data_IF_266449721017
#
_entry.id   IF_266449721017
#
_cell.length_a   1.000
_cell.length_b   1.000
_cell.length_c   1.000
_cell.angle_alpha   90.00
_cell.angle_beta   90.00
_cell.angle_gamma   90.00
#
_symmetry.space_group_name_H-M   'P 1'
#
loop_
_entity.id
_entity.type
_entity.pdbx_description
1 polymer ?
#
# COMPACT_ATOMS: atom_id res chain seq x y z
N UNK A 1 -16.52 6.60 -3.93
CA UNK A 1 -15.91 5.60 -5.54
C UNK A 1 -14.63 4.85 -5.33
N UNK A 2 -13.20 5.51 -4.45
CA UNK A 2 -12.24 4.57 -4.51
C UNK A 2 -12.17 3.66 -3.32
N UNK A 3 -12.25 3.73 -2.37
CA UNK A 3 -12.67 2.64 -1.50
C UNK A 3 -13.18 1.65 -1.71
N UNK A 4 -14.02 1.79 -2.41
CA UNK A 4 -15.13 0.72 -3.23
C UNK A 4 -14.66 0.12 -3.80
N UNK A 5 -13.73 0.59 -5.01
CA UNK A 5 -13.02 -0.07 -5.87
C UNK A 5 -12.03 -0.92 -5.40
N UNK A 6 -10.95 -0.15 -4.12
CA UNK A 6 -9.81 -1.51 -3.46
C UNK A 6 -11.07 -2.64 -2.84
N UNK A 7 -12.17 -2.66 -2.03
CA UNK A 7 -12.80 -3.61 -1.81
C UNK A 7 -13.44 -4.41 -2.83
N UNK A 8 -13.41 -4.23 -3.82
CA UNK A 8 -14.00 -4.71 -4.94
C UNK A 8 -12.79 -5.84 -5.29
N UNK A 9 -11.78 -5.43 -5.94
CA UNK A 9 -10.06 -6.24 -5.68
C UNK A 9 -9.80 -6.55 -4.34
N UNK A 10 -9.86 -6.36 -3.09
CA UNK A 10 -9.81 -7.26 -1.94
C UNK A 10 -10.29 -8.55 -2.15
N UNK A 11 -11.84 -8.35 -2.13
CA UNK A 11 -13.19 -9.42 -2.29
C UNK A 11 -12.44 -10.21 -2.98
N UNK A 12 -11.78 -9.97 -4.42
CA UNK A 12 -11.69 -10.97 -5.53
C UNK A 12 -10.37 -11.75 -4.87
N UNK A 13 -9.36 -11.13 -4.32
CA UNK A 13 -7.97 -11.68 -3.39
C UNK A 13 -8.91 -12.65 -2.23
N UNK A 14 -9.43 -12.03 -1.49
CA UNK A 14 -10.72 -13.14 -0.67
C UNK A 14 -11.20 -14.18 -1.57
N UNK A 15 -11.61 -14.31 -2.38
CA UNK A 15 -12.11 -15.15 -3.51
C UNK A 15 -12.06 -15.97 -4.08
N UNK A 16 -10.11 -15.65 -4.59
CA UNK A 16 -9.48 -16.15 -6.13
C UNK A 16 -8.26 -16.68 -5.24
N UNK A 17 -7.72 -16.55 -4.41
CA UNK A 17 -6.80 -16.49 -3.60
C UNK A 17 -6.92 -16.70 -2.14
N UNK A 18 -7.73 -17.13 -1.33
CA UNK A 18 -7.36 -17.35 -0.43
C UNK A 18 -6.73 -18.28 0.30
N UNK A 19 -6.35 -19.33 -0.10
CA UNK A 19 -4.60 -19.99 -0.22
C UNK A 19 -3.60 -19.01 0.13
N UNK A 20 -2.97 -18.09 -0.05
CA UNK A 20 -2.67 -17.24 0.25
C UNK A 20 -2.55 -16.47 1.95
N UNK A 21 -3.94 -16.63 1.64
CA UNK A 21 -4.12 -15.68 3.37
C UNK A 21 -4.19 -16.74 4.29
N UNK A 22 -4.91 -18.04 3.88
CA UNK A 22 -4.86 -18.71 4.98
C UNK A 22 -3.74 -19.73 5.62
N UNK A 23 -2.61 -19.72 4.40
CA UNK A 23 -1.31 -20.43 4.90
C UNK A 23 0.04 -19.77 5.36
N UNK A 24 -0.69 -17.81 5.41
CA UNK A 24 0.33 -17.11 5.70
C UNK A 24 1.33 -17.23 5.15
N UNK A 25 0.93 -17.04 3.27
CA UNK A 25 1.88 -16.55 2.52
C UNK A 25 2.75 -15.14 2.76
N UNK A 26 3.88 -15.50 2.42
CA UNK A 26 4.51 -13.73 2.17
C UNK A 26 4.10 -12.97 1.79
N UNK A 27 4.25 -11.68 2.42
CA UNK A 27 3.00 -10.05 1.95
C UNK A 27 3.43 -9.84 0.97
N UNK A 28 4.62 -9.88 -0.27
CA UNK A 28 5.21 -9.68 -1.30
C UNK A 28 3.85 -10.68 -2.51
N UNK A 29 3.79 -11.65 -2.05
CA UNK A 29 2.76 -12.95 -2.82
C UNK A 29 1.14 -12.33 -2.64
N UNK A 30 0.87 -11.76 -1.60
CA UNK A 30 -0.28 -11.63 -1.31
C UNK A 30 -0.71 -10.05 -2.18
N UNK A 31 0.33 -9.23 -1.93
CA UNK A 31 0.44 -7.98 -2.30
C UNK A 31 0.28 -7.98 -3.82
N UNK A 32 1.00 -8.93 -4.29
CA UNK A 32 1.21 -8.99 -6.08
C UNK A 32 -0.30 -9.07 -6.57
N UNK A 33 -0.92 -10.39 -5.60
CA UNK A 33 -2.30 -10.72 -6.42
C UNK A 33 -3.37 -9.82 -5.95
N UNK A 34 -3.25 -9.01 -4.77
CA UNK A 34 -4.01 -7.36 -4.86
C UNK A 34 -3.74 -6.73 -5.69
N UNK A 35 -2.53 -6.16 -6.25
CA UNK A 35 -2.14 -5.61 -7.23
C UNK A 35 -3.11 -5.71 -8.68
N UNK A 36 -3.26 -7.30 -9.31
CA UNK A 36 -3.78 -7.32 -10.28
C UNK A 36 -4.91 -7.19 -10.21
N UNK A 37 -5.57 -7.50 -9.36
CA UNK A 37 -6.87 -6.84 -8.95
C UNK A 37 -7.14 -5.53 -8.85
N UNK A 38 -6.57 -4.35 -8.45
CA UNK A 38 -6.46 -3.15 -8.54
C UNK A 38 -6.22 -2.99 -9.80
N UNK A 39 -5.08 -3.35 -10.64
CA UNK A 39 -5.10 -2.66 -12.06
C UNK A 39 -6.65 -2.94 -12.50
N UNK A 40 -6.91 -4.16 -12.90
CA UNK A 40 -8.75 -4.09 -13.31
C UNK A 40 -9.81 -2.87 -13.01
N UNK A 41 -9.48 -2.81 -11.64
CA UNK A 41 -10.27 -1.59 -11.54
C UNK A 41 -10.36 -0.27 -11.48
N UNK A 42 -9.04 -0.06 -12.17
CA UNK A 42 -8.28 0.98 -12.17
C UNK A 42 -7.13 1.17 -13.36
N UNK A 43 -8.22 0.96 -14.80
CA UNK A 43 -8.02 0.57 -16.32
C UNK A 43 -7.00 1.74 -16.41
N UNK A 44 -7.34 3.08 -16.40
CA UNK A 44 -6.45 4.10 -16.90
C UNK A 44 -5.78 4.68 -15.76
N UNK A 45 -4.96 3.92 -14.85
CA UNK A 45 -3.63 4.24 -14.28
C UNK A 45 -3.18 2.84 -14.19
N UNK A 46 -1.78 3.08 -14.24
CA UNK A 46 -0.77 2.30 -13.70
C UNK A 46 -0.66 1.38 -12.02
N UNK A 47 -0.53 0.30 -12.11
CA UNK A 47 -0.56 -0.35 -10.53
C UNK A 47 0.68 -1.09 -10.74
N UNK A 48 1.80 -0.90 -9.54
CA UNK A 48 3.10 -1.50 -9.45
C UNK A 48 2.84 -1.71 -8.31
N UNK A 49 3.61 -2.53 -7.69
CA UNK A 49 4.29 -3.07 -6.77
C UNK A 49 5.70 -2.38 -5.96
N UNK A 50 6.26 -2.09 -5.10
CA UNK A 50 7.49 -1.77 -4.87
C UNK A 50 8.11 -1.26 -5.61
N UNK A 51 7.71 0.13 -6.57
CA UNK A 51 7.84 0.92 -7.41
C UNK A 51 8.42 2.19 -7.08
N UNK A 52 9.65 2.59 -7.66
CA UNK A 52 10.62 3.53 -6.67
C UNK A 52 10.99 4.72 -7.56
N UNK A 53 10.16 5.18 -8.42
CA UNK A 53 10.45 6.19 -9.05
C UNK A 53 9.21 6.72 -9.17
N UNK A 54 9.61 8.24 -9.15
CA UNK A 54 8.60 9.84 -9.05
C UNK A 54 9.14 10.58 -10.63
N UNK A 55 8.52 10.34 -11.63
CA UNK A 55 9.04 10.67 -13.09
C UNK A 55 9.85 9.56 -13.47
N UNK A 56 11.25 10.26 -13.35
CA UNK A 56 12.65 9.67 -13.55
C UNK A 56 13.55 9.85 -12.09
N UNK A 57 12.89 10.29 -11.21
CA UNK A 57 13.94 10.73 -10.13
C UNK A 57 13.48 9.47 -9.24
N UNK A 58 14.35 8.70 -8.16
CA UNK A 58 13.97 8.27 -7.09
C UNK A 58 13.13 8.48 -6.03
N UNK A 59 11.98 7.51 -5.63
CA UNK A 59 11.30 8.37 -4.82
C UNK A 59 12.13 8.45 -3.21
N UNK A 60 12.05 9.92 -2.76
CA UNK A 60 12.63 9.87 -1.97
C UNK A 60 11.75 10.84 -0.85
N UNK A 61 12.03 10.47 0.77
CA UNK A 61 10.80 11.12 1.53
C UNK A 61 11.96 11.91 2.23
N UNK A 62 11.56 13.18 2.01
CA UNK A 62 12.75 14.11 3.02
C UNK A 62 12.09 14.28 4.74
N UNK A 63 11.29 13.77 5.30
CA UNK A 63 10.55 13.59 6.86
C UNK A 63 11.23 12.84 7.22
N UNK A 64 11.67 11.61 6.84
CA UNK A 64 12.12 10.63 7.38
C UNK A 64 13.48 10.82 8.10
N UNK A 65 14.35 12.20 7.90
CA UNK A 65 15.39 12.39 8.03
C UNK A 65 15.35 12.66 9.61
N UNK A 66 14.56 13.41 10.41
CA UNK A 66 14.02 13.97 11.70
C UNK A 66 14.20 12.47 12.71
N UNK A 67 13.94 11.47 12.41
CA UNK A 67 14.25 10.06 13.24
C UNK A 67 15.65 9.23 13.15
N UNK A 68 16.22 10.00 12.47
CA UNK A 68 17.54 9.20 12.39
C UNK A 68 18.60 10.05 12.70
N UNK A 69 18.98 10.52 13.85
CA UNK A 69 20.69 11.26 13.99
C UNK A 69 21.79 10.36 13.22
N UNK A 70 21.55 10.51 12.09
CA UNK A 70 22.88 10.28 11.42
C UNK A 70 23.18 11.33 10.30
N UNK A 71 24.12 12.27 10.05
CA UNK A 71 25.17 12.99 9.49
C UNK A 71 25.07 12.67 7.88
N UNK A 72 23.82 12.02 7.51
CA UNK A 72 23.58 11.87 5.99
C UNK A 72 22.42 12.43 5.67
N UNK A 73 22.68 14.10 4.82
CA UNK A 73 21.86 14.76 4.77
C UNK A 73 21.09 14.62 3.12
N UNK A 74 21.10 13.07 2.87
CA UNK A 74 20.63 12.79 2.13
C UNK A 74 19.31 11.72 2.40
N UNK A 75 17.80 11.85 1.68
CA UNK A 75 16.82 11.94 1.80
C UNK A 75 16.32 10.29 1.31
N UNK A 76 15.73 9.42 2.54
CA UNK A 76 15.69 8.10 2.54
C UNK A 76 14.48 7.55 1.18
N UNK A 77 15.56 6.66 0.38
CA UNK A 77 14.42 6.18 -0.84
C UNK A 77 13.40 5.18 -0.01
N UNK A 78 12.34 5.31 -0.84
CA UNK A 78 10.78 4.98 -0.44
C UNK A 78 10.36 3.80 -1.55
N UNK A 79 10.01 2.71 -1.03
CA UNK A 79 9.25 1.97 -1.41
C UNK A 79 8.07 1.15 -0.66
N UNK A 80 6.99 1.72 -1.56
CA UNK A 80 5.27 1.76 -1.57
C UNK A 80 5.11 0.58 -1.44
N UNK A 81 4.27 -0.30 -0.58
CA UNK A 81 3.84 -1.61 -1.53
C UNK A 81 3.45 -1.86 -2.54
N UNK A 82 1.53 -1.00 -2.69
CA UNK A 82 1.19 -0.80 -3.81
C UNK A 82 1.12 0.56 -4.20
N UNK A 83 1.44 1.28 -5.14
CA UNK A 83 0.76 2.58 -5.93
C UNK A 83 0.15 2.19 -7.11
N UNK A 84 -1.02 3.13 -7.25
CA UNK A 84 -1.96 3.57 -8.48
C UNK A 84 -1.23 4.99 -8.95
N UNK A 85 -0.55 4.96 -9.83
CA UNK A 85 -0.10 5.97 -10.37
C UNK A 85 0.31 6.26 -12.36
N UNK A 86 0.88 7.59 -12.68
CA UNK A 86 1.00 7.09 -14.11
C UNK A 86 2.73 7.49 -14.38
N UNK A 87 3.21 6.06 -14.89
CA UNK A 87 4.44 6.08 -15.09
C UNK A 87 4.81 7.31 -15.87
N UNK A 88 6.52 7.11 -15.29
CA UNK A 88 7.27 8.87 -15.84
C UNK A 88 6.66 10.16 -16.21
N UNK A 89 5.85 10.40 -15.03
CA UNK A 89 5.26 11.32 -14.64
C UNK A 89 5.14 11.55 -12.77
N UNK A 90 4.78 12.68 -12.56
CA UNK A 90 4.81 12.81 -10.99
C UNK A 90 3.33 12.98 -10.49
N UNK A 91 2.51 12.04 -11.45
CA UNK A 91 1.17 11.89 -10.95
C UNK A 91 0.80 10.88 -10.22
N UNK A 92 0.83 10.59 -8.93
CA UNK A 92 0.79 9.90 -8.12
C UNK A 92 -0.73 10.02 -7.00
N UNK A 93 -1.54 8.93 -7.54
CA UNK A 93 -2.78 9.01 -7.49
C UNK A 93 -2.86 8.01 -5.73
N UNK A 94 -2.75 6.84 -5.63
CA UNK A 94 -3.30 6.35 -4.70
C UNK A 94 -1.47 5.55 -3.88
N UNK A 95 -1.56 5.59 -2.73
CA UNK A 95 -0.47 4.88 -2.00
C UNK A 95 -1.58 4.14 -1.12
N UNK A 96 -0.65 2.23 -1.29
CA UNK A 96 -1.26 1.72 -0.14
C UNK A 96 -0.22 1.07 0.36
N UNK A 97 0.08 0.89 1.86
CA UNK A 97 0.69 -0.01 2.71
C UNK A 97 0.08 -0.89 2.81
N UNK A 98 0.52 -2.39 2.63
CA UNK A 98 -0.12 -3.57 3.44
C UNK A 98 0.47 -4.15 4.30
N UNK A 99 -0.14 -4.88 5.17
CA UNK A 99 0.78 -5.78 6.53
C UNK A 99 -0.12 -7.41 6.70
N UNK A 100 1.08 -8.42 6.66
CA UNK A 100 -0.67 -9.19 7.77
C UNK A 100 -0.72 -8.63 8.58
N UNK A 101 -1.92 -8.97 9.36
CA UNK A 101 -2.49 -9.29 11.24
C UNK A 101 -1.27 -9.47 11.83
N UNK A 102 -0.52 -10.22 11.56
CA UNK A 102 0.43 -10.97 12.89
C UNK A 102 1.88 -9.93 12.92
N UNK A 103 1.88 -8.31 12.12
CA UNK A 103 2.41 -7.77 12.10
C UNK A 103 2.17 -6.25 12.12
N UNK A 104 1.29 -5.63 13.13
CA UNK A 104 0.75 -4.15 13.34
C UNK A 104 1.78 -3.56 13.91
N UNK A 105 2.60 -2.79 13.79
CA UNK A 105 3.03 -1.54 14.05
C UNK A 105 1.99 -0.24 14.08
N UNK A 106 3.48 0.93 15.07
CA UNK A 106 2.39 2.10 15.04
C UNK A 106 2.69 2.79 13.90
N UNK A 107 4.06 2.86 13.08
CA UNK A 107 4.83 3.46 12.23
C UNK A 107 4.10 3.73 10.88
N UNK A 108 3.16 3.00 10.25
CA UNK A 108 2.63 2.97 9.09
C UNK A 108 1.90 4.16 8.89
N UNK A 109 0.90 5.02 9.97
CA UNK A 109 0.24 6.21 9.28
C UNK A 109 1.17 7.29 9.20
N UNK A 110 2.36 7.34 10.23
CA UNK A 110 3.35 8.39 9.60
C UNK A 110 3.68 8.08 8.24
N UNK A 111 4.54 6.63 7.72
CA UNK A 111 4.93 6.95 6.31
C UNK A 111 3.57 7.51 5.45
N UNK A 112 2.02 6.85 5.80
CA UNK A 112 1.52 7.31 4.45
C UNK A 112 1.11 8.76 4.73
N UNK A 113 1.40 9.43 5.78
CA UNK A 113 1.00 11.13 5.76
C UNK A 113 2.15 12.01 5.17
N UNK A 114 3.55 11.30 4.82
CA UNK A 114 4.43 11.82 4.76
C UNK A 114 4.56 11.40 2.72
N UNK A 115 3.93 10.17 2.31
CA UNK A 115 3.60 9.97 1.19
C UNK A 115 3.06 10.83 0.19
N UNK A 116 1.53 11.45 1.02
CA UNK A 116 0.69 12.84 0.68
C UNK A 116 1.33 14.17 0.63
N UNK A 117 2.25 13.66 1.72
CA UNK A 117 2.64 15.33 1.56
C UNK A 117 4.23 15.69 1.00
N UNK A 118 4.85 14.65 0.75
CA UNK A 118 6.59 14.58 0.33
C UNK A 118 6.39 14.25 -1.37
N UNK A 119 5.16 13.28 -1.59
CA UNK A 119 5.27 13.00 -2.93
C UNK A 119 3.75 12.79 -3.52
N UNK A 120 3.06 13.88 -3.07
CA UNK A 120 1.86 14.49 -3.79
C UNK A 120 0.84 13.26 -3.68
N UNK A 121 0.79 12.05 -3.29
CA UNK A 121 -0.30 11.22 -3.41
C UNK A 121 -1.82 11.94 -2.96
N UNK A 122 -2.74 11.26 -3.79
CA UNK A 122 -3.98 12.05 -3.62
C UNK A 122 -4.48 11.44 -2.30
N UNK A 123 -5.04 9.71 -2.24
CA UNK A 123 -5.11 9.14 -1.23
C UNK A 123 -3.74 8.57 -0.75
N UNK A 124 -4.09 8.03 0.36
CA UNK A 124 -3.26 6.84 1.16
C UNK A 124 -4.30 5.61 1.51
N UNK A 125 -3.83 4.80 1.55
CA UNK A 125 -4.53 3.41 2.21
C UNK A 125 -3.96 2.77 3.15
N UNK A 126 -4.05 2.27 4.27
CA UNK A 126 -3.70 1.17 4.81
C UNK A 126 -4.44 0.08 5.11
N UNK A 127 -4.01 -1.38 4.69
CA UNK A 127 -4.86 -2.49 4.65
C UNK A 127 -4.21 -3.38 5.19
N UNK A 128 -5.11 -4.21 5.65
CA UNK A 128 -4.61 -5.63 6.56
C UNK A 128 -5.25 -6.58 5.89
N UNK A 129 -4.13 -7.53 5.99
CA UNK A 129 -4.27 -9.18 5.50
C UNK A 129 -4.25 -10.27 6.23
N UNK A 130 -5.74 -10.31 6.85
CA UNK A 130 -6.00 -11.59 8.20
C UNK A 130 -5.41 -12.55 7.56
N UNK A 131 -4.26 -13.29 8.43
CA UNK A 131 -3.82 -14.41 7.85
C UNK A 131 -4.18 -15.36 8.70
N UNK A 132 -3.79 -16.84 8.57
CA UNK A 132 -3.80 -18.16 9.30
C UNK A 132 -5.37 -18.16 10.16
N UNK A 133 -5.08 -17.95 11.57
CA UNK A 133 -6.46 -18.16 12.36
C UNK A 133 -6.89 -17.27 12.63
N UNK A 134 -6.51 -15.86 12.00
CA UNK A 134 -7.46 -14.79 11.68
C UNK A 134 -8.33 -14.52 10.84
N UNK A 135 -8.00 -15.15 9.39
CA UNK A 135 -8.82 -14.84 8.04
C UNK A 135 -9.93 -16.13 8.24
N UNK A 136 -10.06 -17.37 9.54
CA UNK A 136 -10.89 -18.05 9.58
C UNK A 136 -12.13 -17.35 10.55
N UNK A 137 -11.73 -16.69 11.00
CA UNK A 137 -12.63 -15.53 12.16
C UNK A 137 -13.36 -14.19 11.05
N UNK A 138 -14.35 -14.23 11.70
CA UNK A 138 -15.66 -13.16 10.92
C UNK A 138 -15.03 -12.09 11.00
N UNK A 139 -14.60 -11.36 9.86
CA UNK A 139 -14.36 -9.96 9.72
C UNK A 139 -15.05 -9.14 8.93
N UNK A 140 -14.99 -7.68 9.29
CA UNK A 140 -15.75 -6.95 8.29
C UNK A 140 -14.63 -6.13 7.39
N UNK A 141 -14.94 -5.98 6.43
CA UNK A 141 -14.12 -5.97 5.02
C UNK A 141 -13.56 -3.94 5.67
N UNK A 142 -14.42 -3.62 6.00
CA UNK A 142 -14.44 -2.25 6.29
C UNK A 142 -13.30 -1.70 7.28
N UNK A 143 -13.11 -2.97 8.26
CA UNK A 143 -11.89 -2.79 9.45
C UNK A 143 -10.44 -3.19 8.61
N UNK A 144 -10.50 -3.88 7.55
CA UNK A 144 -9.33 -4.23 6.99
C UNK A 144 -8.62 -3.02 5.85
N UNK A 145 -9.46 -2.18 5.80
CA UNK A 145 -9.12 -1.28 4.90
C UNK A 145 -9.12 0.42 4.93
N UNK A 146 -8.38 1.21 5.77
CA UNK A 146 -8.16 2.15 6.08
C UNK A 146 -7.88 3.45 5.14
N UNK A 147 -8.55 4.41 4.98
CA UNK A 147 -7.86 5.83 4.46
C UNK A 147 -7.43 6.79 5.21
N UNK A 148 -6.43 6.71 4.93
CA UNK A 148 -5.05 7.86 5.93
C UNK A 148 -5.95 9.27 5.59
N UNK A 149 -6.62 10.01 6.72
CA UNK A 149 -6.91 11.30 6.31
C UNK A 149 -6.35 12.05 6.68
N UNK A 150 -6.36 13.47 6.12
CA UNK A 150 -5.11 14.51 5.89
C UNK A 150 -5.52 15.16 8.21
#
# INVERSE_FOLDING_TARGET
>A
MIKKKIETAYRKLIKYDSYLLTNSANERSITHKLGEYLKEEFLEYDVDCEYNLNGLDPKKISSFKKNIESDNTDAVSVYPDIIIHKRGTTENFIVIEAKKSSNKNKDDNEKLSNYKNDLGYKHAFFIIFPVAEQFNLKFKLDNLIEEIKP
#
